data_IF_069192655404
#
_entry.id   IF_069192655404
#
_cell.length_a   1.000
_cell.length_b   1.000
_cell.length_c   1.000
_cell.angle_alpha   90.00
_cell.angle_beta   90.00
_cell.angle_gamma   90.00
#
_symmetry.space_group_name_H-M   'P 1'
#
loop_
_entity.id
_entity.type
_entity.pdbx_description
1 polymer ?
#
# COMPACT_ATOMS: atom_id res chain seq x y z
N UNK A 1 -48.30 22.75 -71.07
CA UNK A 1 -48.24 22.68 -69.89
C UNK A 1 -47.11 22.82 -69.00
N UNK A 2 -46.44 23.92 -68.81
CA UNK A 2 -45.19 23.76 -67.97
C UNK A 2 -44.93 24.81 -66.61
N UNK A 3 -46.25 25.04 -66.37
CA UNK A 3 -46.26 25.90 -65.18
C UNK A 3 -46.20 25.48 -63.73
N UNK A 4 -46.70 24.32 -63.57
CA UNK A 4 -46.74 23.61 -62.27
C UNK A 4 -45.21 23.15 -61.96
N UNK A 5 -44.43 22.65 -62.68
CA UNK A 5 -42.80 22.80 -62.84
C UNK A 5 -41.78 23.93 -61.82
N UNK A 6 -42.25 24.79 -62.27
CA UNK A 6 -41.90 26.48 -62.16
C UNK A 6 -42.38 26.84 -60.34
N UNK A 7 -43.63 26.38 -60.22
CA UNK A 7 -44.42 26.83 -59.27
C UNK A 7 -44.15 25.99 -58.19
N UNK A 8 -44.02 24.34 -58.15
CA UNK A 8 -43.35 23.57 -57.38
C UNK A 8 -41.85 24.36 -56.86
N UNK A 9 -40.75 24.84 -57.99
CA UNK A 9 -39.52 25.37 -57.66
C UNK A 9 -39.73 26.57 -56.85
N UNK A 10 -40.29 27.32 -57.10
CA UNK A 10 -41.09 28.38 -56.34
C UNK A 10 -41.30 28.18 -54.86
N UNK A 11 -42.13 26.81 -54.43
CA UNK A 11 -42.58 26.99 -53.49
C UNK A 11 -41.12 25.88 -52.22
N UNK A 12 -40.36 25.45 -53.58
CA UNK A 12 -39.65 24.34 -53.08
C UNK A 12 -38.54 25.59 -52.19
N UNK A 13 -37.99 26.56 -52.54
CA UNK A 13 -36.94 27.65 -52.12
C UNK A 13 -37.07 28.00 -51.56
N UNK A 14 -38.50 28.78 -50.77
CA UNK A 14 -38.42 28.76 -48.93
C UNK A 14 -38.00 27.28 -48.42
N UNK A 15 -38.14 26.36 -48.26
CA UNK A 15 -37.81 25.50 -47.58
C UNK A 15 -36.30 24.95 -47.66
N UNK A 16 -35.68 25.03 -48.97
CA UNK A 16 -34.37 24.52 -48.71
C UNK A 16 -33.70 26.03 -47.92
N UNK A 17 -34.07 27.23 -48.35
CA UNK A 17 -33.55 28.50 -47.51
C UNK A 17 -33.94 28.30 -46.14
N UNK A 18 -34.71 27.43 -45.57
CA UNK A 18 -35.07 27.71 -43.91
C UNK A 18 -34.33 26.18 -43.62
N UNK A 19 -34.02 25.46 -44.44
CA UNK A 19 -33.03 23.89 -43.97
C UNK A 19 -31.29 24.12 -43.80
N UNK A 20 -31.14 25.47 -44.95
CA UNK A 20 -29.75 25.31 -45.26
C UNK A 20 -29.39 24.37 -46.59
N UNK A 21 -28.34 24.91 -47.17
CA UNK A 21 -27.82 23.78 -47.90
C UNK A 21 -27.13 22.49 -47.49
N UNK A 22 -28.20 21.29 -48.16
CA UNK A 22 -27.39 20.31 -47.41
C UNK A 22 -25.98 19.68 -47.57
N UNK A 23 -25.47 19.94 -46.56
CA UNK A 23 -23.91 19.52 -46.21
C UNK A 23 -23.98 18.27 -47.64
N UNK A 24 -23.18 18.13 -48.52
CA UNK A 24 -22.60 17.44 -49.07
C UNK A 24 -21.69 16.84 -48.39
N UNK A 25 -21.41 16.12 -47.75
CA UNK A 25 -20.63 15.65 -46.74
C UNK A 25 -20.95 14.42 -45.43
N UNK A 26 -22.16 14.57 -44.78
CA UNK A 26 -22.70 13.00 -44.34
C UNK A 26 -24.09 13.12 -44.40
N UNK A 27 -24.98 12.45 -45.31
CA UNK A 27 -26.44 12.60 -45.46
C UNK A 27 -26.91 12.38 -44.43
N UNK A 28 -28.15 12.62 -43.67
CA UNK A 28 -29.26 12.40 -42.89
C UNK A 28 -28.90 10.63 -42.89
N UNK A 29 -28.62 9.86 -43.59
CA UNK A 29 -28.45 8.78 -43.39
C UNK A 29 -26.70 8.27 -42.70
N UNK A 30 -25.98 8.74 -43.07
CA UNK A 30 -25.13 8.36 -42.23
C UNK A 30 -25.15 8.99 -41.02
N UNK A 31 -25.59 9.94 -40.66
CA UNK A 31 -25.70 10.68 -39.36
C UNK A 31 -26.73 9.50 -38.54
N UNK A 32 -27.39 9.27 -39.13
CA UNK A 32 -28.60 7.89 -38.50
C UNK A 32 -27.47 6.40 -38.40
N UNK A 33 -26.75 6.27 -39.45
CA UNK A 33 -25.47 5.22 -38.88
C UNK A 33 -24.84 5.42 -37.89
N UNK A 34 -24.44 6.43 -37.77
CA UNK A 34 -23.70 7.32 -36.59
C UNK A 34 -24.52 7.03 -35.28
N UNK A 35 -25.36 7.17 -35.18
CA UNK A 35 -26.44 7.34 -33.66
C UNK A 35 -26.41 5.64 -33.74
N UNK A 36 -26.83 4.45 -34.39
CA UNK A 36 -26.75 3.40 -33.99
C UNK A 36 -25.24 3.11 -33.63
N UNK A 37 -24.70 2.86 -34.09
CA UNK A 37 -23.39 3.20 -33.67
C UNK A 37 -22.90 3.26 -32.08
N UNK A 38 -23.22 4.74 -32.25
CA UNK A 38 -22.98 5.04 -30.56
C UNK A 38 -23.71 4.81 -29.51
N UNK A 39 -25.18 4.41 -30.35
CA UNK A 39 -25.99 3.23 -28.86
C UNK A 39 -25.60 2.63 -28.94
N UNK A 40 -25.41 1.39 -29.68
CA UNK A 40 -24.21 -0.08 -29.16
C UNK A 40 -23.02 0.19 -28.50
N UNK A 41 -22.62 1.01 -28.80
CA UNK A 41 -21.42 1.30 -27.83
C UNK A 41 -21.45 1.74 -26.64
N UNK A 42 -22.80 2.25 -26.80
CA UNK A 42 -22.62 3.02 -25.14
C UNK A 42 -23.63 1.84 -24.36
N UNK A 43 -24.21 0.87 -24.88
CA UNK A 43 -25.21 -0.33 -24.19
C UNK A 43 -23.68 -1.22 -23.92
N UNK A 44 -22.63 -1.17 -24.95
CA UNK A 44 -21.44 -1.99 -24.86
C UNK A 44 -20.52 -1.45 -23.40
N UNK A 45 -20.69 -0.56 -22.92
CA UNK A 45 -20.10 0.28 -21.80
C UNK A 45 -20.90 -0.08 -20.57
N UNK A 46 -22.13 0.08 -21.27
CA UNK A 46 -22.72 -0.03 -19.94
C UNK A 46 -23.03 -1.22 -19.42
N UNK A 47 -23.12 -2.30 -19.95
CA UNK A 47 -22.92 -3.73 -19.79
C UNK A 47 -21.40 -4.17 -19.40
N UNK A 48 -20.38 -3.55 -20.32
CA UNK A 48 -19.05 -4.06 -19.52
C UNK A 48 -18.75 -3.29 -17.99
N UNK A 49 -19.26 -2.17 -17.88
CA UNK A 49 -19.41 -1.39 -16.63
C UNK A 49 -20.21 -2.03 -15.34
N UNK A 50 -21.39 -2.98 -15.34
CA UNK A 50 -22.10 -3.90 -14.96
C UNK A 50 -21.24 -5.17 -14.16
N UNK A 51 -20.94 -5.48 -15.14
CA UNK A 51 -20.33 -6.46 -14.89
C UNK A 51 -18.57 -6.38 -14.02
N UNK A 52 -18.01 -5.13 -14.76
CA UNK A 52 -17.23 -5.02 -13.66
C UNK A 52 -17.27 -4.97 -12.11
N UNK A 53 -18.41 -4.01 -12.18
CA UNK A 53 -19.13 -3.87 -10.89
C UNK A 53 -19.40 -4.91 -9.96
N UNK A 54 -20.05 -6.12 -11.10
CA UNK A 54 -20.10 -7.60 -10.13
C UNK A 54 -19.11 -7.83 -9.71
N UNK A 55 -17.76 -7.90 -10.55
CA UNK A 55 -16.78 -8.95 -10.55
C UNK A 55 -16.36 -7.94 -8.75
N UNK A 56 -16.09 -6.55 -9.05
CA UNK A 56 -15.52 -6.06 -7.69
C UNK A 56 -16.21 -6.71 -6.70
N UNK A 57 -17.54 -6.77 -6.37
CA UNK A 57 -18.45 -6.73 -5.43
C UNK A 57 -17.87 -8.33 -4.88
N UNK A 58 -18.04 -9.28 -5.83
CA UNK A 58 -17.67 -10.97 -5.62
C UNK A 58 -15.89 -10.62 -4.62
N UNK A 59 -15.23 -9.52 -5.51
CA UNK A 59 -13.62 -9.60 -4.85
C UNK A 59 -13.84 -9.70 -3.89
N UNK A 60 -14.40 -8.09 -3.18
CA UNK A 60 -14.99 -7.80 -2.08
C UNK A 60 -15.39 -8.93 -1.12
N UNK A 61 -16.19 -9.51 -1.21
CA UNK A 61 -16.67 -10.39 -0.77
C UNK A 61 -15.95 -11.81 -0.53
N UNK A 62 -14.72 -12.23 -1.84
CA UNK A 62 -14.31 -13.33 -1.05
C UNK A 62 -12.73 -12.51 -0.24
N UNK A 63 -12.83 -11.39 -0.14
CA UNK A 63 -10.91 -11.00 0.32
C UNK A 63 -11.99 -10.55 1.66
N UNK A 64 -13.17 -10.22 2.24
CA UNK A 64 -14.12 -10.17 3.46
C UNK A 64 -13.87 -11.55 3.58
N UNK A 65 -14.29 -12.39 3.08
CA UNK A 65 -14.10 -14.40 3.94
C UNK A 65 -12.69 -14.26 4.01
N UNK A 66 -11.67 -14.38 3.22
CA UNK A 66 -10.22 -14.16 3.89
C UNK A 66 -9.94 -14.18 4.87
N UNK A 67 -10.15 -12.93 4.99
CA UNK A 67 -9.52 -11.85 6.16
C UNK A 67 -10.24 -12.72 7.39
N UNK A 68 -11.67 -13.18 7.43
CA UNK A 68 -12.05 -13.85 8.58
C UNK A 68 -11.42 -15.20 9.18
N UNK A 69 -11.22 -15.78 7.88
CA UNK A 69 -10.62 -17.46 8.18
C UNK A 69 -9.10 -16.59 8.69
N UNK A 70 -8.32 -15.87 8.14
CA UNK A 70 -6.78 -15.64 8.07
C UNK A 70 -7.44 -14.88 10.43
N UNK A 71 -8.32 -14.23 10.46
CA UNK A 71 -8.28 -13.81 11.89
C UNK A 71 -8.56 -14.47 13.17
N UNK A 72 -9.18 -15.82 12.63
CA UNK A 72 -9.87 -17.11 13.31
C UNK A 72 -8.67 -18.11 13.25
N UNK A 73 -7.69 -17.89 12.25
CA UNK A 73 -6.59 -19.01 12.39
C UNK A 73 -5.65 -18.47 13.31
N UNK A 74 -5.68 -17.11 13.41
CA UNK A 74 -4.71 -16.10 14.30
C UNK A 74 -4.96 -16.18 15.39
N UNK A 75 -6.03 -16.58 16.09
CA UNK A 75 -6.95 -16.47 17.29
C UNK A 75 -6.74 -17.64 17.78
N UNK A 76 -6.64 -18.26 17.20
CA UNK A 76 -6.72 -20.16 17.23
C UNK A 76 -5.43 -20.30 17.42
N UNK A 77 -4.53 -19.91 16.85
CA UNK A 77 -2.71 -19.93 16.95
C UNK A 77 -2.51 -19.08 18.54
N UNK A 78 -3.44 -18.28 18.86
CA UNK A 78 -2.55 -17.45 20.40
C UNK A 78 -3.50 -18.04 21.22
N UNK A 79 -4.40 -19.12 21.28
CA UNK A 79 -4.84 -20.32 22.29
C UNK A 79 -3.75 -21.51 21.72
N UNK A 80 -3.33 -21.91 21.06
CA UNK A 80 -2.22 -23.01 20.75
C UNK A 80 -0.53 -22.17 20.71
N UNK A 81 -0.05 -21.23 20.83
CA UNK A 81 0.85 -21.21 21.29
C UNK A 81 1.11 -21.18 22.67
N UNK A 82 1.86 -22.01 23.54
CA UNK A 82 1.59 -21.51 25.23
C UNK A 82 2.29 -20.76 24.65
N UNK A 83 1.57 -19.49 25.66
CA UNK A 83 2.12 -18.60 26.26
C UNK A 83 3.45 -19.17 27.21
N UNK A 84 4.43 -19.28 26.63
CA UNK A 84 5.70 -19.80 27.94
C UNK A 84 5.25 -18.84 29.15
N UNK A 85 5.43 -18.99 29.78
CA UNK A 85 4.92 -18.38 31.40
C UNK A 85 6.32 -17.33 31.19
N UNK A 86 5.86 -15.85 30.11
CA UNK A 86 6.97 -14.20 29.91
C UNK A 86 8.09 -14.62 31.25
N UNK A 87 8.82 -15.66 31.17
CA UNK A 87 9.89 -15.35 32.19
C UNK A 87 10.80 -14.46 31.99
N UNK A 88 10.77 -13.47 33.10
CA UNK A 88 10.86 -12.54 32.99
C UNK A 88 12.41 -12.57 33.09
N UNK A 89 13.59 -12.36 31.81
CA UNK A 89 14.50 -12.47 31.72
C UNK A 89 15.11 -11.72 32.74
N UNK A 90 15.80 -12.47 33.75
CA UNK A 90 16.45 -11.53 34.47
C UNK A 90 17.54 -10.71 34.38
N UNK A 91 17.39 -9.40 34.71
CA UNK A 91 18.60 -7.94 34.22
C UNK A 91 20.01 -8.52 34.88
N UNK A 92 20.87 -8.23 33.12
CA UNK A 92 22.09 -8.92 34.13
C UNK A 92 22.86 -7.22 34.97
N UNK A 93 23.72 -7.69 35.48
CA UNK A 93 24.58 -6.89 35.89
C UNK A 93 25.50 -5.66 35.41
N UNK A 94 25.26 -4.49 36.03
CA UNK A 94 26.02 -3.80 35.59
C UNK A 94 28.00 -3.48 36.04
N UNK A 95 28.31 -2.96 34.89
CA UNK A 95 29.66 -2.96 35.19
C UNK A 95 30.60 -2.13 34.89
N UNK A 96 31.30 -1.64 36.00
CA UNK A 96 31.40 -0.50 36.30
C UNK A 96 33.00 -0.06 35.94
N UNK A 97 33.85 -1.07 35.28
CA UNK A 97 35.27 -1.25 34.79
C UNK A 97 36.16 -1.45 35.35
N UNK A 98 35.94 -2.59 36.92
CA UNK A 98 37.16 -3.07 37.50
C UNK A 98 38.49 -3.35 36.67
N UNK A 99 39.48 -3.28 37.23
CA UNK A 99 41.15 -4.09 36.22
C UNK A 99 40.84 -5.42 36.74
N UNK A 100 39.75 -5.69 36.83
CA UNK A 100 39.36 -7.92 36.47
C UNK A 100 38.95 -8.19 35.46
N UNK A 101 39.81 -9.29 34.06
CA UNK A 101 39.51 -10.01 33.51
C UNK A 101 38.10 -10.59 33.53
N UNK A 102 38.43 -11.75 34.40
CA UNK A 102 37.20 -12.25 35.01
C UNK A 102 35.78 -10.86 35.04
N UNK A 103 36.05 -9.99 35.58
CA UNK A 103 34.53 -9.96 35.76
C UNK A 103 34.18 -8.70 34.59
N UNK A 104 34.60 -8.75 33.50
CA UNK A 104 34.77 -7.89 32.20
C UNK A 104 34.51 -8.68 31.73
N UNK A 105 34.93 -10.50 31.37
CA UNK A 105 34.26 -11.83 30.81
C UNK A 105 32.79 -12.21 31.43
N UNK A 106 32.61 -11.81 32.40
CA UNK A 106 31.45 -12.56 33.36
C UNK A 106 30.42 -11.50 33.07
N UNK A 107 30.90 -10.16 32.87
CA UNK A 107 29.45 -9.08 32.23
C UNK A 107 29.31 -9.40 30.58
N UNK A 108 30.31 -9.61 29.42
CA UNK A 108 30.10 -9.69 28.64
C UNK A 108 29.10 -11.30 28.30
N UNK A 109 29.75 -12.25 28.97
CA UNK A 109 28.95 -13.76 29.12
C UNK A 109 27.02 -13.38 29.41
N UNK A 110 27.14 -12.74 30.50
CA UNK A 110 25.84 -12.38 31.05
C UNK A 110 24.75 -11.83 30.17
N UNK A 111 25.66 -10.88 29.38
CA UNK A 111 24.99 -10.01 28.65
C UNK A 111 24.27 -10.51 27.35
N UNK A 112 25.39 -11.97 26.35
CA UNK A 112 25.24 -12.66 25.58
C UNK A 112 23.48 -13.78 25.51
N UNK A 113 23.77 -13.97 27.21
CA UNK A 113 22.47 -14.59 27.42
C UNK A 113 21.29 -14.32 27.59
N UNK A 114 21.74 -12.65 28.11
CA UNK A 114 20.72 -11.88 28.09
C UNK A 114 19.57 -11.80 26.52
N UNK A 115 20.77 -11.26 25.93
CA UNK A 115 20.46 -11.23 24.43
C UNK A 115 19.19 -12.19 24.04
N UNK A 116 19.90 -13.28 24.28
CA UNK A 116 19.45 -14.62 23.49
C UNK A 116 18.13 -15.02 24.34
N UNK A 117 17.47 -14.56 25.67
CA UNK A 117 16.34 -14.90 26.31
C UNK A 117 16.02 -13.59 25.69
N UNK A 118 16.13 -12.45 26.01
CA UNK A 118 15.33 -11.48 25.38
C UNK A 118 15.00 -11.23 24.25
N UNK A 119 15.73 -11.97 23.25
CA UNK A 119 15.61 -11.74 21.46
C UNK A 119 15.98 -10.63 21.01
N UNK A 120 16.95 -10.18 21.60
CA UNK A 120 17.29 -8.30 21.09
C UNK A 120 18.08 -8.39 19.65
N UNK A 121 17.71 -7.80 18.76
CA UNK A 121 18.30 -7.66 17.62
C UNK A 121 19.63 -7.43 17.92
N UNK A 122 20.70 -7.35 16.86
CA UNK A 122 22.24 -7.47 16.44
C UNK A 122 21.93 -6.13 16.27
N UNK A 123 21.74 -4.96 15.83
CA UNK A 123 21.51 -3.62 15.77
C UNK A 123 21.38 -3.20 16.80
N UNK A 124 20.64 -3.72 18.25
CA UNK A 124 20.44 -2.85 19.55
C UNK A 124 21.62 -3.60 20.70
N UNK A 125 22.34 -4.57 20.42
CA UNK A 125 23.18 -5.27 21.41
C UNK A 125 24.21 -4.50 21.96
N UNK A 126 24.74 -3.12 21.14
CA UNK A 126 25.75 -2.18 21.71
C UNK A 126 24.92 -1.42 22.25
N UNK A 127 24.28 -0.62 21.61
CA UNK A 127 23.78 -0.07 22.86
C UNK A 127 22.98 -0.55 24.28
N UNK A 128 22.39 -1.22 24.18
CA UNK A 128 21.79 -2.23 25.05
C UNK A 128 23.00 -2.31 26.45
N UNK A 129 24.09 -2.85 25.96
CA UNK A 129 25.23 -3.29 26.51
C UNK A 129 25.90 -1.78 27.05
N UNK A 130 26.17 -0.63 26.65
CA UNK A 130 26.44 0.86 27.21
C UNK A 130 25.39 1.00 28.37
N UNK A 131 23.96 0.68 28.31
CA UNK A 131 23.11 1.24 29.82
C UNK A 131 23.40 0.32 30.58
N UNK A 132 23.72 -1.05 30.58
CA UNK A 132 24.58 -1.81 31.96
C UNK A 132 26.55 -1.23 32.25
N UNK A 133 26.72 -0.56 31.52
CA UNK A 133 28.02 0.44 31.99
C UNK A 133 28.09 1.55 32.83
N UNK A 134 28.77 1.19 34.12
CA UNK A 134 28.62 2.40 35.30
C UNK A 134 30.07 3.17 34.97
N UNK A 135 30.04 4.46 36.03
CA UNK A 135 31.65 4.88 36.82
C UNK A 135 32.58 4.81 35.52
N UNK A 136 33.48 4.57 35.45
CA UNK A 136 34.63 4.76 34.70
C UNK A 136 34.55 3.71 33.42
N UNK A 137 33.98 2.64 33.43
CA UNK A 137 33.63 2.41 32.11
C UNK A 137 32.73 2.82 30.79
N UNK A 138 31.16 3.22 31.72
CA UNK A 138 30.48 4.51 30.84
C UNK A 138 31.27 5.91 30.41
N UNK A 139 32.15 6.08 31.34
CA UNK A 139 32.74 7.75 30.73
C UNK A 139 33.87 7.54 29.68
N UNK A 140 34.71 6.11 29.70
CA UNK A 140 35.42 5.67 28.70
C UNK A 140 34.34 5.37 27.17
N UNK A 141 33.39 5.33 27.52
CA UNK A 141 32.31 4.57 26.30
C UNK A 141 32.03 5.86 25.96
N UNK A 142 31.65 6.76 26.45
CA UNK A 142 30.87 8.17 26.38
C UNK A 142 32.05 8.89 25.33
N UNK A 143 33.18 8.93 25.61
CA UNK A 143 34.20 9.43 25.21
C UNK A 143 34.77 8.90 23.95
N UNK A 144 34.80 7.75 23.78
CA UNK A 144 35.08 6.68 22.20
C UNK A 144 33.81 7.11 21.30
N UNK A 145 32.98 7.38 22.10
CA UNK A 145 31.80 7.47 20.60
C UNK A 145 31.64 9.15 20.24
N UNK A 146 32.32 9.77 21.15
CA UNK A 146 32.12 11.06 20.37
C UNK A 146 33.45 11.34 19.56
N UNK A 147 34.92 11.07 20.13
CA UNK A 147 35.83 10.31 19.00
C UNK A 147 35.56 9.95 17.58
N UNK A 148 34.57 8.98 17.75
CA UNK A 148 34.27 7.86 16.52
C UNK A 148 33.30 9.43 16.17
N UNK A 149 32.35 9.77 16.40
CA UNK A 149 31.95 10.76 15.47
C UNK A 149 32.10 11.96 14.95
N UNK A 150 33.43 12.11 15.53
CA UNK A 150 34.19 13.16 15.00
C UNK A 150 35.41 12.73 13.83
N UNK A 151 35.75 11.78 14.27
CA UNK A 151 36.75 11.14 13.12
C UNK A 151 36.02 10.93 11.69
N UNK A 152 34.62 10.52 11.80
CA UNK A 152 34.06 10.18 10.51
C UNK A 152 33.66 11.64 9.19
N UNK A 153 33.84 12.80 9.77
CA UNK A 153 33.73 13.74 9.39
C UNK A 153 34.39 14.29 9.12
#
# INVERSE_FOLDING_TARGET
MAGGSHELRERLSPVEALLGAVPNGEDVCDLVARVLTLEASLKHIQESLLEEMAQIRKNNEDLRYEIIVLRRAMASNSDAVPQRPLVRVPEPKSFGGTQSAKELENFLWDMEQYFVAAKVPETEKVTISSMYLIGDAKLWWRTRMVDDANAGQ
#
